data_IF_061255304364
#
_entry.id   IF_061255304364
#
_cell.length_a   1.000
_cell.length_b   1.000
_cell.length_c   1.000
_cell.angle_alpha   90.00
_cell.angle_beta   90.00
_cell.angle_gamma   90.00
#
_symmetry.space_group_name_H-M   'P 1'
#
loop_
_entity.id
_entity.type
_entity.pdbx_description
1 polymer ?
#
# COMPACT_ATOMS: atom_id res chain seq x y z
N UNK A 1 14.02 24.43 -18.48
CA UNK A 1 12.96 24.43 -17.42
C UNK A 1 12.61 22.67 -17.05
N UNK A 2 12.62 23.08 -15.76
CA UNK A 2 12.83 21.75 -14.82
C UNK A 2 12.04 21.25 -13.33
N UNK A 3 10.25 21.06 -14.22
CA UNK A 3 9.60 20.91 -13.34
C UNK A 3 9.14 19.83 -13.36
N UNK A 4 9.59 18.51 -13.74
CA UNK A 4 9.24 17.39 -13.39
C UNK A 4 10.29 16.25 -13.03
N UNK A 5 11.28 16.99 -12.31
CA UNK A 5 12.09 15.90 -11.70
C UNK A 5 11.63 15.68 -10.29
N UNK A 6 10.53 16.26 -9.13
CA UNK A 6 10.15 16.29 -7.75
C UNK A 6 9.10 15.30 -7.97
N UNK A 7 7.90 14.81 -8.67
CA UNK A 7 6.95 13.80 -8.53
C UNK A 7 7.30 12.32 -8.87
N UNK A 8 9.13 11.91 -8.80
CA UNK A 8 8.62 10.64 -9.37
C UNK A 8 9.81 9.98 -7.96
N UNK A 9 9.47 10.36 -6.79
CA UNK A 9 9.64 10.14 -5.83
C UNK A 9 8.62 10.03 -4.29
N UNK A 10 8.92 8.81 -3.60
CA UNK A 10 7.96 9.12 -2.09
C UNK A 10 8.42 10.69 -1.42
N UNK A 11 7.11 11.11 -1.25
CA UNK A 11 7.39 12.29 -0.42
C UNK A 11 7.71 11.91 1.11
N UNK A 12 6.99 10.67 1.81
CA UNK A 12 7.42 10.69 2.72
C UNK A 12 7.79 8.90 2.86
N UNK A 13 9.02 8.67 3.79
CA UNK A 13 9.73 7.34 3.95
C UNK A 13 8.66 6.31 4.35
N UNK A 14 8.59 5.11 4.27
CA UNK A 14 7.61 4.28 4.90
C UNK A 14 8.16 3.93 6.04
N UNK A 15 7.52 4.13 6.82
CA UNK A 15 7.20 4.23 8.67
C UNK A 15 6.83 3.10 9.36
N UNK A 16 6.91 2.68 10.31
CA UNK A 16 6.70 1.94 11.16
C UNK A 16 4.45 1.90 11.36
N UNK A 17 4.54 3.43 11.18
CA UNK A 17 2.79 3.61 10.93
C UNK A 17 1.96 3.22 9.45
N UNK A 18 2.89 2.99 9.15
CA UNK A 18 2.73 1.96 7.66
C UNK A 18 2.43 0.79 7.29
N UNK A 19 0.91 0.06 6.74
CA UNK A 19 0.49 -1.16 7.21
C UNK A 19 1.34 -1.79 5.65
N UNK A 20 2.27 -2.60 6.67
CA UNK A 20 3.41 -3.28 5.53
C UNK A 20 3.16 -4.68 6.24
N UNK A 21 3.18 -5.68 5.23
CA UNK A 21 3.56 -6.88 4.63
C UNK A 21 5.37 -7.45 4.01
N UNK A 22 5.42 -8.21 4.60
CA UNK A 22 7.14 -8.51 4.63
C UNK A 22 8.03 -7.97 5.09
N UNK A 23 9.08 -8.35 5.35
CA UNK A 23 10.40 -7.92 6.05
C UNK A 23 10.56 -6.88 5.91
N UNK A 24 11.06 -5.83 7.14
CA UNK A 24 12.00 -4.55 6.55
C UNK A 24 13.00 -4.40 6.37
N UNK A 25 13.47 -5.20 6.16
CA UNK A 25 14.95 -5.79 5.35
C UNK A 25 15.08 -6.53 4.15
N UNK A 26 13.49 -6.51 3.20
CA UNK A 26 13.65 -6.75 1.91
C UNK A 26 14.25 -6.03 1.64
N UNK A 27 15.07 -6.75 0.09
CA UNK A 27 15.42 -5.80 -0.79
C UNK A 27 14.57 -4.96 -1.47
N UNK A 28 13.57 -5.33 -1.53
CA UNK A 28 12.16 -4.37 -2.80
C UNK A 28 11.34 -4.04 -1.83
N UNK A 29 11.03 -2.70 -1.89
CA UNK A 29 9.94 -1.69 -0.99
C UNK A 29 8.74 -1.58 -1.66
N UNK A 30 7.79 -1.84 -2.41
CA UNK A 30 6.46 -1.83 -3.48
C UNK A 30 5.50 -1.08 -2.75
N UNK A 31 5.48 0.05 -2.65
CA UNK A 31 4.63 0.66 -2.04
C UNK A 31 3.05 1.20 -2.73
N UNK A 32 1.71 0.77 -2.83
CA UNK A 32 1.33 1.63 -3.61
C UNK A 32 -0.02 2.38 -2.80
N UNK A 33 -0.19 2.95 -4.03
CA UNK A 33 -1.64 3.76 -3.42
C UNK A 33 -2.77 3.81 -4.12
N UNK A 34 -3.68 3.13 -2.85
CA UNK A 34 -5.19 2.12 -3.81
C UNK A 34 -6.04 3.19 -3.06
N UNK A 35 -7.14 2.96 -3.97
CA UNK A 35 -8.21 2.77 -3.25
C UNK A 35 -9.43 1.60 -3.28
N UNK A 36 -9.97 1.29 -2.41
CA UNK A 36 -10.81 0.31 -2.45
C UNK A 36 -12.41 -0.13 -3.23
N UNK A 37 -12.65 1.30 -3.37
CA UNK A 37 -13.82 1.29 -4.47
C UNK A 37 -13.69 1.56 -6.24
N UNK A 38 -12.08 1.31 -5.94
CA UNK A 38 -11.54 1.67 -7.30
C UNK A 38 -11.42 0.31 -8.34
N UNK A 39 -12.31 0.08 -9.16
CA UNK A 39 -12.29 -0.96 -10.46
C UNK A 39 -10.74 -1.48 -10.86
N UNK A 40 -9.78 -0.09 -11.29
CA UNK A 40 -8.48 -0.45 -11.62
C UNK A 40 -7.72 -0.87 -10.05
N UNK A 41 -7.84 -0.49 -9.16
CA UNK A 41 -7.52 -0.62 -7.89
C UNK A 41 -7.50 -2.46 -7.59
N UNK A 42 -8.91 -3.15 -7.94
CA UNK A 42 -9.56 -4.31 -8.01
C UNK A 42 -8.54 -5.23 -8.74
N UNK A 43 -8.13 -4.30 -10.01
CA UNK A 43 -7.82 -5.64 -11.02
C UNK A 43 -6.11 -5.53 -10.38
N UNK A 44 -5.32 -4.39 -9.85
CA UNK A 44 -4.14 -4.17 -9.96
C UNK A 44 -3.78 -5.36 -8.29
N UNK A 45 -4.66 -5.16 -7.45
CA UNK A 45 -4.51 -6.15 -6.26
C UNK A 45 -4.16 -7.25 -6.92
N UNK A 46 -4.85 -8.24 -7.73
CA UNK A 46 -4.82 -9.35 -7.86
C UNK A 46 -3.43 -9.53 -8.44
N UNK A 47 -2.82 -8.41 -9.73
CA UNK A 47 -1.34 -8.61 -9.86
C UNK A 47 -0.76 -8.42 -9.28
N UNK A 48 -0.59 -7.64 -7.99
CA UNK A 48 0.43 -7.25 -6.34
C UNK A 48 0.23 -8.79 -5.64
N UNK A 49 -0.71 -9.98 -5.94
CA UNK A 49 -0.86 -10.60 -5.12
C UNK A 49 -0.16 -11.70 -5.80
N UNK A 50 0.12 -11.63 -7.18
CA UNK A 50 0.78 -12.16 -7.64
C UNK A 50 2.06 -12.40 -7.74
N UNK A 51 3.20 -11.35 -8.00
CA UNK A 51 4.00 -10.44 -7.63
C UNK A 51 4.63 -10.82 -6.21
N UNK A 52 3.85 -10.32 -5.07
CA UNK A 52 4.00 -10.90 -3.80
C UNK A 52 4.04 -12.51 -3.64
N UNK A 53 3.63 -13.22 -4.22
CA UNK A 53 3.98 -14.78 -4.01
C UNK A 53 5.25 -14.94 -4.84
N UNK A 54 5.47 -14.56 -5.95
CA UNK A 54 6.56 -14.88 -7.37
C UNK A 54 7.77 -14.53 -6.25
N UNK A 55 7.85 -13.33 -5.81
CA UNK A 55 9.13 -12.49 -5.07
C UNK A 55 9.27 -13.36 -3.56
N UNK A 56 8.08 -13.32 -2.69
CA UNK A 56 8.25 -14.05 -1.68
C UNK A 56 8.87 -13.04 -0.12
N UNK A 57 9.78 -13.59 0.44
CA UNK A 57 10.65 -12.72 1.23
C UNK A 57 11.27 -11.62 0.74
N UNK A 58 11.84 -11.61 -0.33
CA UNK A 58 12.32 -11.05 -1.20
C UNK A 58 11.34 -9.10 -1.54
N UNK A 59 10.41 -9.48 -0.84
CA UNK A 59 9.28 -8.01 -1.21
C UNK A 59 8.84 -7.64 0.02
N UNK A 60 9.19 -6.38 0.83
CA UNK A 60 8.03 -5.76 1.09
C UNK A 60 7.09 -5.08 0.68
N UNK A 61 5.60 -4.93 0.97
CA UNK A 61 4.07 -4.83 0.20
C UNK A 61 3.95 -3.51 1.47
N UNK A 62 3.76 -2.72 0.17
CA UNK A 62 3.42 -1.54 1.45
C UNK A 62 1.87 -0.79 0.68
N UNK A 63 0.73 -0.57 1.56
CA UNK A 63 -0.41 -0.03 0.84
C UNK A 63 -0.86 1.34 2.00
N UNK A 64 -0.90 2.34 1.16
CA UNK A 64 -1.74 3.33 1.35
C UNK A 64 -3.02 3.98 1.11
N UNK A 65 -3.72 3.95 1.56
CA UNK A 65 -5.22 4.22 0.96
C UNK A 65 -5.11 5.76 1.04
N UNK A 66 -5.90 6.04 -0.96
CA UNK A 66 -5.75 7.07 -1.77
C UNK A 66 -7.11 7.10 -2.01
N UNK A 67 -8.30 7.87 -1.39
CA UNK A 67 -9.59 7.61 -1.64
C UNK A 67 -9.81 9.07 -2.74
N UNK A 68 -10.59 8.65 -3.56
CA UNK A 68 -11.08 9.42 -4.41
C UNK A 68 -12.45 9.58 -4.44
N UNK A 69 -13.12 10.49 -3.30
CA UNK A 69 -14.85 10.36 -3.00
C UNK A 69 -14.90 11.13 -4.23
N UNK A 70 -14.97 12.24 -5.00
CA UNK A 70 -15.79 12.86 -6.28
C UNK A 70 -15.62 11.87 -7.30
N UNK A 71 -14.99 10.80 -7.42
CA UNK A 71 -15.08 9.56 -8.59
C UNK A 71 -15.95 7.91 -8.01
N UNK A 72 -15.75 8.16 -6.98
CA UNK A 72 -16.31 6.48 -6.08
C UNK A 72 -16.69 7.15 -4.10
N UNK A 73 -18.38 6.71 -4.45
CA UNK A 73 -18.41 7.57 -3.13
C UNK A 73 -18.46 7.10 -2.11
N UNK A 74 -17.94 5.85 -1.98
CA UNK A 74 -17.72 4.75 -0.81
C UNK A 74 -16.24 4.95 -0.71
N UNK A 75 -15.75 6.13 -1.42
CA UNK A 75 -14.11 5.55 -1.04
C UNK A 75 -13.40 5.75 -0.09
N UNK A 76 -14.00 7.31 0.96
CA UNK A 76 -13.06 7.54 2.04
C UNK A 76 -13.81 6.51 3.48
N UNK A 77 -14.94 5.99 3.11
CA UNK A 77 -15.93 5.19 3.94
C UNK A 77 -14.65 3.88 4.50
N UNK A 78 -14.47 3.13 2.88
CA UNK A 78 -14.31 2.13 2.62
C UNK A 78 -12.90 2.46 3.29
N UNK A 79 -11.88 3.50 3.09
CA UNK A 79 -10.54 3.73 3.52
C UNK A 79 -10.26 3.86 5.19
N UNK A 80 -11.67 4.16 5.81
CA UNK A 80 -11.85 4.33 7.07
C UNK A 80 -12.06 2.68 7.84
N UNK A 81 -12.72 2.77 7.04
CA UNK A 81 -13.54 1.04 7.85
C UNK A 81 -12.09 -0.13 7.64
N UNK A 82 -11.14 0.33 6.83
CA UNK A 82 -9.71 -0.45 7.04
C UNK A 82 -8.93 0.02 8.19
N UNK A 83 -9.33 1.31 8.78
CA UNK A 83 -8.22 1.80 9.89
C UNK A 83 -8.57 1.36 11.02
N UNK A 84 -10.41 1.24 11.28
CA UNK A 84 -10.75 0.99 12.15
C UNK A 84 -10.77 -0.70 12.57
N UNK A 85 -10.41 -1.18 11.24
CA UNK A 85 -10.31 -2.59 11.49
C UNK A 85 -8.39 -2.96 11.97
N UNK A 86 -7.53 -1.93 11.35
CA UNK A 86 -6.63 -1.84 11.90
C UNK A 86 -6.57 -1.34 13.37
N UNK A 87 -7.30 -0.75 14.08
CA UNK A 87 -7.41 -0.34 15.90
C UNK A 87 -7.94 -1.77 16.28
N UNK A 88 -8.30 -2.72 15.99
CA UNK A 88 -8.05 -3.77 16.07
C UNK A 88 -7.37 -5.05 15.71
N UNK A 89 -6.24 -4.55 15.18
CA UNK A 89 -5.31 -5.74 14.61
C UNK A 89 -5.17 -6.78 13.40
N UNK A 90 -6.70 -6.04 12.12
CA UNK A 90 -7.60 -6.57 10.87
C UNK A 90 -7.33 -5.87 10.20
N UNK A 91 -6.33 -5.21 9.92
CA UNK A 91 -6.28 -4.62 8.75
C UNK A 91 -6.00 -5.00 7.54
N UNK A 92 -5.00 -5.64 7.81
CA UNK A 92 -4.81 -6.92 6.33
C UNK A 92 -5.91 -7.83 5.73
N UNK A 93 -6.81 -8.62 6.62
CA UNK A 93 -7.95 -9.05 6.37
C UNK A 93 -9.21 -8.30 6.20
N UNK A 94 -9.17 -7.41 6.69
CA UNK A 94 -10.36 -6.23 5.75
C UNK A 94 -9.92 -5.31 4.43
N UNK A 95 -8.82 -5.61 4.71
CA UNK A 95 -8.04 -4.93 2.95
C UNK A 95 -8.46 -6.15 1.89
N UNK A 96 -7.89 -7.38 2.21
CA UNK A 96 -7.91 -8.32 1.38
C UNK A 96 -9.40 -8.71 1.42
N UNK A 97 -10.38 -8.84 1.80
CA UNK A 97 -12.08 -8.80 1.57
C UNK A 97 -12.69 -7.68 0.47
N UNK A 98 -12.24 -6.74 1.15
CA UNK A 98 -12.76 -5.63 0.30
C UNK A 98 -12.20 -5.69 -1.19
N UNK A 99 -11.42 -6.26 -1.89
CA UNK A 99 -11.02 -6.60 -3.03
C UNK A 99 -11.13 -7.79 -3.13
N UNK A 100 -11.57 -8.58 -2.63
CA UNK A 100 -11.47 -9.87 -3.01
C UNK A 100 -13.45 -10.22 -3.31
N UNK A 101 -14.29 -9.57 -2.59
CA UNK A 101 -15.69 -9.16 -2.41
C UNK A 101 -15.74 -8.00 -3.10
N UNK A 102 -15.50 -7.35 -3.78
CA UNK A 102 -15.32 -5.90 -4.21
C UNK A 102 -16.67 -4.54 -3.49
N UNK A 103 -16.88 -5.11 -2.32
CA UNK A 103 -17.82 -4.60 -1.13
C UNK A 103 -17.35 -3.66 -0.32
N UNK A 104 -17.61 -2.69 -0.59
CA UNK A 104 -17.72 -0.94 0.10
C UNK A 104 -19.07 -0.17 0.39
N UNK A 105 -19.58 -1.38 0.34
CA UNK A 105 -21.36 -0.45 0.39
C UNK A 105 -20.87 -0.50 2.30
N UNK A 106 -22.15 0.57 3.07
CA UNK A 106 -22.14 -0.08 4.67
C UNK A 106 -22.48 -1.38 5.25
N UNK A 107 -23.44 -1.98 4.58
CA UNK A 107 -23.67 -3.06 4.42
C UNK A 107 -22.76 -4.50 4.30
N UNK A 108 -21.77 -4.04 3.25
CA UNK A 108 -20.94 -4.82 3.03
C UNK A 108 -19.80 -4.92 4.46
N UNK A 109 -19.22 -3.64 4.29
CA UNK A 109 -17.79 -2.82 5.45
C UNK A 109 -18.51 -4.00 6.86
N UNK A 110 -20.12 -3.72 7.20
CA UNK A 110 -20.52 -4.32 8.99
C UNK A 110 -20.52 -5.61 8.55
N UNK A 111 -20.93 -6.59 7.59
CA UNK A 111 -20.33 -7.81 6.92
C UNK A 111 -19.52 -8.39 7.24
N UNK A 112 -18.16 -7.54 6.60
CA UNK A 112 -17.05 -8.09 6.86
C UNK A 112 -16.01 -7.86 8.31
N UNK A 113 -16.46 -7.02 8.66
CA UNK A 113 -16.22 -6.45 10.10
C UNK A 113 -16.98 -7.73 10.65
N UNK A 114 -18.28 -8.06 10.86
CA UNK A 114 -18.44 -9.76 11.45
C UNK A 114 -17.61 -10.69 11.36
N UNK A 115 -17.43 -10.75 9.59
CA UNK A 115 -16.94 -12.17 9.71
C UNK A 115 -15.11 -12.40 10.07
N UNK A 116 -15.05 -11.34 10.06
CA UNK A 116 -13.75 -10.88 10.71
C UNK A 116 -13.52 -11.03 12.43
N UNK A 117 -14.49 -10.74 12.96
CA UNK A 117 -14.66 -11.14 14.80
C UNK A 117 -14.24 -9.87 14.99
N UNK A 118 -14.52 -8.91 14.37
CA UNK A 118 -14.02 -7.57 15.14
C UNK A 118 -15.34 -7.08 16.26
N UNK A 119 -14.56 -6.67 17.43
CA UNK A 119 -15.88 -5.86 17.81
C UNK A 119 -16.63 -4.42 16.94
N UNK A 120 -17.89 -4.99 16.86
CA UNK A 120 -18.73 -4.07 15.66
C UNK A 120 -19.28 -3.50 16.58
N UNK A 121 -19.70 -3.32 17.70
CA UNK A 121 -19.70 -1.91 18.61
C UNK A 121 -18.74 -1.10 18.30
N UNK A 122 -17.97 -1.30 18.73
CA UNK A 122 -16.10 0.04 18.60
C UNK A 122 -16.50 0.28 17.34
N UNK A 123 -16.47 -0.68 16.20
CA UNK A 123 -16.22 -0.64 14.44
C UNK A 123 -16.98 0.17 14.21
N UNK A 124 -18.72 0.02 14.83
CA UNK A 124 -19.35 1.07 13.93
C UNK A 124 -19.56 2.61 14.87
N UNK A 125 -18.97 2.40 15.91
CA UNK A 125 -18.82 3.63 16.83
C UNK A 125 -17.64 4.62 16.21
N UNK A 126 -16.54 3.80 16.02
CA UNK A 126 -15.48 4.92 15.35
C UNK A 126 -15.89 5.33 13.81
N UNK A 127 -16.60 4.28 13.01
CA UNK A 127 -16.56 4.80 11.67
C UNK A 127 -17.70 5.70 11.36
N UNK A 128 -19.28 5.71 12.43
CA UNK A 128 -19.57 6.81 12.67
C UNK A 128 -19.38 7.76 12.80
N UNK A 129 -18.38 8.02 13.66
CA UNK A 129 -17.42 9.49 14.04
C UNK A 129 -16.16 9.49 13.61
N UNK A 130 -16.19 9.24 12.73
CA UNK A 130 -15.42 9.49 11.24
C UNK A 130 -13.36 9.53 12.57
N UNK A 131 -13.69 8.63 13.14
CA UNK A 131 -12.26 8.90 14.25
C UNK A 131 -10.76 8.54 13.65
N UNK A 132 -11.55 8.02 12.65
CA UNK A 132 -9.97 7.36 12.05
C UNK A 132 -9.94 8.55 10.27
N UNK A 133 -10.58 8.93 10.12
CA UNK A 133 -10.81 9.54 8.77
C UNK A 133 -9.46 10.86 8.69
N UNK A 134 -9.08 11.20 9.57
CA UNK A 134 -7.61 11.72 9.39
C UNK A 134 -6.51 11.80 9.09
N UNK A 135 -6.70 10.36 9.92
CA UNK A 135 -5.49 9.78 9.29
C UNK A 135 -5.46 9.00 7.39
N UNK A 136 -6.77 8.54 7.46
CA UNK A 136 -6.61 8.43 5.89
C UNK A 136 -6.33 9.71 4.86
N UNK A 137 -6.78 10.96 5.50
CA UNK A 137 -7.01 12.32 4.78
C UNK A 137 -5.03 12.28 4.76
N UNK A 138 -4.34 12.18 5.55
CA UNK A 138 -3.01 12.48 5.97
C UNK A 138 -2.59 11.61 4.91
N UNK A 139 -2.76 10.31 4.66
CA UNK A 139 -2.24 9.42 3.93
C UNK A 139 -2.46 9.59 2.59
N UNK A 140 -3.70 10.18 2.10
CA UNK A 140 -3.71 10.99 1.04
C UNK A 140 -3.10 11.93 0.77
N UNK A 141 -3.02 12.86 1.53
CA UNK A 141 -2.10 14.21 0.88
C UNK A 141 -0.56 13.68 0.95
N UNK A 142 -0.21 13.02 1.48
CA UNK A 142 1.02 12.12 1.52
C UNK A 142 1.47 11.79 0.20
N UNK A 143 0.21 10.81 -0.60
CA UNK A 143 -0.02 10.59 -2.09
C UNK A 143 0.03 11.76 -3.09
N UNK A 144 -0.50 12.90 -3.01
CA UNK A 144 -0.69 14.01 -3.63
C UNK A 144 0.96 14.39 -3.45
N UNK A 145 1.68 14.81 -2.53
CA UNK A 145 2.57 15.11 -2.29
C UNK A 145 3.98 14.61 -2.98
N UNK A 146 3.51 13.21 -3.17
CA UNK A 146 3.96 12.42 -3.75
C UNK A 146 4.06 12.23 -5.63
N UNK A 147 3.01 13.00 -5.94
CA UNK A 147 2.64 13.33 -7.50
C UNK A 147 1.68 12.09 -7.72
N UNK A 148 1.07 11.46 -6.16
CA UNK A 148 -0.04 10.77 -7.13
C UNK A 148 -1.13 11.59 -7.38
N UNK A 149 -1.87 11.53 -8.74
CA UNK A 149 -2.83 12.48 -8.99
C UNK A 149 -3.96 11.66 -8.80
N UNK A 150 -4.16 10.09 -9.42
CA UNK A 150 -5.33 9.16 -9.05
C UNK A 150 -5.01 7.85 -8.59
N UNK A 151 -5.25 6.87 -7.81
CA UNK A 151 -5.23 5.58 -8.18
C UNK A 151 -5.41 4.66 -9.18
N UNK A 152 -5.06 3.20 -9.15
CA UNK A 152 -3.51 3.60 -8.37
C UNK A 152 -2.37 3.48 -8.88
N UNK A 153 -1.22 4.24 -7.83
CA UNK A 153 -0.16 4.11 -8.04
C UNK A 153 0.95 3.32 -7.31
N UNK A 154 2.07 2.99 -8.22
CA UNK A 154 3.27 2.35 -7.36
C UNK A 154 4.13 2.95 -7.40
N UNK A 155 5.30 2.61 -6.11
CA UNK A 155 6.93 3.32 -6.07
C UNK A 155 7.59 2.21 -5.48
N UNK A 156 8.60 1.63 -6.47
CA UNK A 156 9.59 0.43 -6.20
C UNK A 156 10.99 1.14 -5.74
N UNK A 157 11.28 0.95 -4.27
CA UNK A 157 12.13 1.53 -3.63
C UNK A 157 12.13 2.74 -3.67
N UNK A 158 10.94 3.61 -3.56
CA UNK A 158 10.82 4.85 -3.28
C UNK A 158 10.34 5.71 -4.53
N UNK A 159 10.72 5.15 -6.15
CA UNK A 159 10.93 5.56 -7.11
C UNK A 159 9.33 5.23 -8.02
N UNK A 160 8.87 6.18 -8.26
CA UNK A 160 7.46 6.10 -9.31
C UNK A 160 7.44 4.96 -10.26
N UNK A 161 6.93 4.18 -10.00
CA UNK A 161 6.70 3.74 -11.76
C UNK A 161 5.52 3.92 -12.53
N UNK A 162 5.88 4.43 -13.68
CA UNK A 162 5.89 5.08 -14.93
C UNK A 162 4.29 4.20 -15.95
N UNK A 163 5.00 3.16 -16.00
CA UNK A 163 4.45 2.07 -17.04
C UNK A 163 3.48 1.64 -15.91
N UNK A 164 2.56 0.95 -17.16
CA UNK A 164 1.40 0.27 -17.07
C UNK A 164 1.72 -0.89 -15.65
N UNK A 165 0.31 -0.98 -14.45
CA UNK A 165 0.37 -1.87 -13.50
C UNK A 165 0.02 -3.34 -14.27
N UNK A 166 -0.25 -3.70 -15.29
CA UNK A 166 0.41 -5.27 -15.49
C UNK A 166 1.39 -5.95 -15.25
N UNK A 167 1.21 -7.20 -15.18
CA UNK A 167 2.04 -7.98 -14.07
C UNK A 167 3.02 -8.58 -15.48
N UNK A 168 3.33 -8.22 -16.93
CA UNK A 168 4.35 -8.70 -17.74
C UNK A 168 5.10 -6.94 -17.73
N UNK A 169 4.37 -5.99 -17.09
CA UNK A 169 6.06 -5.32 -16.54
C UNK A 169 5.98 -4.25 -15.15
N UNK A 170 5.07 -4.33 -14.23
CA UNK A 170 5.12 -4.30 -12.74
C UNK A 170 6.46 -5.37 -12.38
N UNK A 171 5.78 -6.42 -12.68
CA UNK A 171 6.72 -7.73 -12.15
C UNK A 171 8.37 -7.48 -12.62
N UNK A 172 8.93 -7.60 -13.53
CA UNK A 172 10.28 -7.16 -14.38
C UNK A 172 10.95 -6.05 -13.25
N UNK A 173 9.75 -5.20 -13.21
CA UNK A 173 10.47 -3.62 -12.53
C UNK A 173 10.63 -3.81 -11.64
N UNK A 174 10.06 -4.62 -10.56
CA UNK A 174 10.32 -5.15 -8.73
C UNK A 174 11.41 -6.12 -8.77
N UNK A 175 11.48 -6.70 -9.78
CA UNK A 175 12.65 -7.88 -9.99
C UNK A 175 13.92 -7.01 -10.33
N UNK A 176 14.08 -6.04 -10.81
CA UNK A 176 15.76 -5.45 -11.29
C UNK A 176 15.86 -4.72 -10.02
N UNK A 177 14.55 -3.91 -9.76
CA UNK A 177 14.59 -3.24 -8.22
C UNK A 177 15.66 -3.86 -7.23
N UNK A 178 14.92 -5.25 -7.08
CA UNK A 178 16.21 -6.59 -6.14
C UNK A 178 17.19 -6.55 -6.58
N UNK A 179 17.69 -6.93 -8.13
CA UNK A 179 19.36 -7.18 -7.83
C UNK A 179 20.50 -5.53 -8.31
N UNK A 180 19.70 -4.76 -8.04
CA UNK A 180 20.45 -2.88 -7.64
C UNK A 180 20.98 -3.12 -6.16
N UNK A 181 19.82 -3.38 -5.31
CA UNK A 181 20.07 -3.37 -3.62
C UNK A 181 21.40 -4.31 -3.65
N UNK A 182 21.76 -5.60 -3.95
CA UNK A 182 22.69 -6.24 -3.78
C UNK A 182 24.27 -5.58 -3.90
N UNK A 183 23.89 -4.91 -5.30
CA UNK A 183 25.44 -4.53 -5.49
C UNK A 183 25.88 -3.25 -4.53
N UNK A 184 25.29 -3.04 -3.69
CA UNK A 184 25.87 -1.59 -3.11
C UNK A 184 25.84 -2.12 -1.74
N UNK A 185 26.24 -3.70 -1.23
CA UNK A 185 26.40 -3.58 -0.25
C UNK A 185 28.37 -3.65 0.19
N UNK A 186 28.79 -2.51 0.87
CA UNK A 186 30.25 -3.04 0.91
C UNK A 186 31.18 -3.92 1.61
N UNK A 187 31.65 -4.41 0.65
CA UNK A 187 32.68 -5.50 1.08
C UNK A 187 33.35 -5.27 1.97
N UNK A 188 33.28 -6.51 3.11
CA UNK A 188 33.42 -6.30 4.03
C UNK A 188 35.46 -6.72 4.21
N UNK A 189 36.05 -5.23 4.14
CA UNK A 189 37.54 -5.94 4.06
C UNK A 189 38.01 -6.31 5.23
N UNK A 190 38.79 -7.62 4.73
CA UNK A 190 39.40 -8.52 5.68
C UNK A 190 40.48 -7.49 5.95
N UNK A 191 40.95 -6.93 7.45
CA UNK A 191 42.35 -6.45 7.19
C UNK A 191 42.96 -7.95 8.07
N UNK A 192 43.28 -8.36 7.04
CA UNK A 192 44.96 -9.00 7.53
C UNK A 192 46.08 -8.26 8.44
N UNK A 193 46.12 -8.76 9.51
CA UNK A 193 47.14 -8.23 10.04
C UNK A 193 48.61 -9.14 9.93
N UNK A 194 49.43 -8.90 9.42
CA UNK A 194 50.70 -9.54 9.40
C UNK A 194 51.27 -8.90 10.71
N UNK A 195 51.55 -9.94 11.32
CA UNK A 195 52.87 -10.13 12.32
C UNK A 195 54.31 -9.88 12.25
#
# INVERSE_FOLDING_TARGET
>A
MNRNRHARALASAVSPSDHARGSPSAPVTLVAYGDFSNPECVQTYRTVNKIRKKMGPRLRYVFRSFPEPREFANSEVAAEAAECAASQGRFWEMHDRMFDEHGTSDFQLSRHARELGLDLGRFRRELKGNVQLAKVRETRRGGVRSGVVSAPAFFINSVRHESDFGLATLLPAVQAAGLGSVASAPGSGAQRRKV
#
